data_IF_998241640023
#
_entry.id   IF_998241640023
#
_cell.length_a   1.000
_cell.length_b   1.000
_cell.length_c   1.000
_cell.angle_alpha   90.00
_cell.angle_beta   90.00
_cell.angle_gamma   90.00
#
_symmetry.space_group_name_H-M   'P 1'
#
loop_
_entity.id
_entity.type
_entity.pdbx_description
1 polymer ?
#
# COMPACT_ATOMS: atom_id res chain seq x y z
N UNK A 1 -5.62 8.89 -22.08
CA UNK A 1 -4.53 7.66 -21.82
C UNK A 1 -4.96 7.24 -20.47
N UNK A 2 -5.17 5.85 -20.43
CA UNK A 2 -5.81 5.40 -19.48
C UNK A 2 -4.62 5.03 -18.64
N UNK A 3 -4.63 4.45 -17.81
CA UNK A 3 -3.59 4.33 -16.22
C UNK A 3 -2.92 3.15 -16.70
N UNK A 4 -3.73 2.08 -17.45
CA UNK A 4 -2.81 1.18 -18.09
C UNK A 4 -2.10 1.16 -18.76
N UNK A 5 -2.16 2.63 -19.88
CA UNK A 5 -1.46 3.24 -20.98
C UNK A 5 -0.02 3.77 -19.62
N UNK A 6 -0.51 4.66 -19.49
CA UNK A 6 0.03 5.23 -18.62
C UNK A 6 1.68 3.79 -17.95
N UNK A 7 1.22 3.13 -16.92
CA UNK A 7 1.70 1.87 -16.70
C UNK A 7 2.53 1.38 -18.11
N UNK A 8 2.28 1.43 -18.70
CA UNK A 8 2.89 0.82 -19.83
C UNK A 8 3.61 1.20 -20.35
N UNK A 9 4.01 2.52 -20.59
CA UNK A 9 5.02 3.38 -21.08
C UNK A 9 5.98 3.72 -19.73
N UNK A 10 5.16 4.18 -18.54
CA UNK A 10 6.34 4.58 -17.20
C UNK A 10 7.42 2.69 -17.34
N UNK A 11 6.85 1.28 -17.38
CA UNK A 11 7.32 0.25 -17.38
C UNK A 11 8.59 0.22 -18.25
N UNK A 12 8.01 0.79 -19.48
CA UNK A 12 9.44 0.74 -21.17
C UNK A 12 10.90 1.42 -20.30
N UNK A 13 10.91 2.42 -19.31
CA UNK A 13 11.85 3.45 -19.15
C UNK A 13 12.87 2.26 -18.55
N UNK A 14 14.56 2.36 -18.32
CA UNK A 14 15.08 2.26 -17.89
C UNK A 14 14.93 2.26 -16.39
N UNK A 15 15.62 1.28 -15.52
CA UNK A 15 15.05 1.27 -14.04
C UNK A 15 15.68 2.48 -13.37
N UNK A 16 16.61 3.39 -13.72
CA UNK A 16 16.94 4.53 -13.06
C UNK A 16 15.77 5.49 -13.32
N UNK A 17 15.13 6.04 -14.48
CA UNK A 17 14.54 6.77 -14.89
C UNK A 17 12.95 6.06 -14.36
N UNK A 18 12.68 4.90 -14.23
CA UNK A 18 11.77 4.82 -13.49
C UNK A 18 11.64 4.77 -11.68
N UNK A 19 12.51 4.05 -11.28
CA UNK A 19 12.66 5.05 -9.81
C UNK A 19 12.88 6.47 -9.84
N UNK A 20 13.17 6.91 -10.66
CA UNK A 20 13.10 9.00 -10.55
C UNK A 20 11.10 9.15 -10.54
N UNK A 21 10.82 8.47 -11.54
CA UNK A 21 9.47 8.68 -11.60
C UNK A 21 8.53 7.97 -10.75
N UNK A 22 8.60 7.01 -10.04
CA UNK A 22 7.96 6.61 -8.57
C UNK A 22 8.25 7.60 -7.51
N UNK A 23 9.47 8.09 -7.12
CA UNK A 23 9.86 8.72 -6.37
C UNK A 23 9.42 10.58 -6.58
N UNK A 24 9.16 10.95 -7.40
CA UNK A 24 8.13 12.41 -7.79
C UNK A 24 6.44 11.76 -7.77
N UNK A 25 6.11 10.43 -8.42
CA UNK A 25 4.95 10.42 -7.71
C UNK A 25 4.55 10.21 -6.49
N UNK A 26 5.12 9.26 -5.77
CA UNK A 26 5.12 9.36 -3.97
C UNK A 26 5.39 10.50 -3.32
N UNK A 27 6.13 11.17 -3.90
CA UNK A 27 6.29 12.76 -3.23
C UNK A 27 5.47 13.71 -3.19
N UNK A 28 4.41 13.07 -4.60
CA UNK A 28 3.08 13.91 -4.66
C UNK A 28 2.07 13.79 -4.14
N UNK A 29 1.69 12.79 -2.90
CA UNK A 29 0.84 11.76 -2.54
C UNK A 29 1.37 12.89 -1.11
N UNK A 30 2.01 13.08 -0.59
CA UNK A 30 2.61 13.93 0.92
C UNK A 30 2.20 15.30 1.00
N UNK A 31 1.62 15.33 -0.78
CA UNK A 31 1.08 16.94 -0.48
C UNK A 31 -0.11 17.23 -0.63
N UNK A 32 -0.79 15.89 -0.44
CA UNK A 32 -2.33 15.96 -0.37
C UNK A 32 -2.75 16.30 1.04
N UNK A 33 -3.85 17.03 1.44
CA UNK A 33 -4.65 17.59 2.46
C UNK A 33 -4.85 16.78 3.57
N UNK A 34 -4.72 16.90 5.14
CA UNK A 34 -5.28 15.72 5.92
C UNK A 34 -6.78 15.44 5.56
N UNK A 35 -7.90 16.08 5.09
CA UNK A 35 -9.04 15.46 4.76
C UNK A 35 -8.84 14.51 4.09
N UNK A 36 -8.19 14.98 1.98
CA UNK A 36 -7.92 14.28 1.17
C UNK A 36 -7.27 12.78 1.97
N UNK A 37 -5.94 12.92 3.05
CA UNK A 37 -5.17 11.80 3.68
C UNK A 37 -6.01 10.72 4.22
N UNK A 38 -7.10 11.42 5.13
CA UNK A 38 -8.24 10.52 6.14
C UNK A 38 -9.20 9.54 4.91
N UNK A 39 -9.87 10.37 3.91
CA UNK A 39 -10.34 9.65 2.79
C UNK A 39 -10.04 9.14 2.61
N UNK A 40 -8.74 8.63 1.81
CA UNK A 40 -7.81 7.47 1.26
C UNK A 40 -7.63 6.33 2.32
N UNK A 41 -7.01 6.72 3.75
CA UNK A 41 -6.62 5.75 4.86
C UNK A 41 -8.22 5.10 4.89
N UNK A 42 -9.83 5.89 4.91
CA UNK A 42 -10.48 5.08 5.24
C UNK A 42 -11.00 4.36 4.36
N UNK A 43 -10.90 5.02 2.94
CA UNK A 43 -11.72 3.76 1.67
C UNK A 43 -10.62 2.19 2.11
N UNK A 44 -9.29 2.74 2.14
CA UNK A 44 -8.73 1.60 2.27
C UNK A 44 -8.48 0.84 3.40
N UNK A 45 -8.73 1.35 4.76
CA UNK A 45 -9.28 0.53 5.79
C UNK A 45 -11.09 -0.44 5.32
N UNK A 46 -11.76 0.34 4.81
CA UNK A 46 -12.72 -0.63 4.25
C UNK A 46 -12.51 -1.87 3.30
N UNK A 47 -11.73 -1.31 2.01
CA UNK A 47 -11.15 -2.44 1.21
C UNK A 47 -10.54 -3.39 2.00
N UNK A 48 -9.54 -3.61 2.87
CA UNK A 48 -8.52 -4.15 3.80
C UNK A 48 -9.48 -5.13 4.46
N UNK A 49 -10.58 -4.80 5.28
CA UNK A 49 -11.52 -5.42 5.99
C UNK A 49 -12.60 -6.48 5.16
N UNK A 50 -13.21 -5.98 4.32
CA UNK A 50 -13.59 -6.54 3.25
C UNK A 50 -12.96 -8.07 3.03
N UNK A 51 -11.75 -7.75 2.36
CA UNK A 51 -10.42 -8.63 1.61
C UNK A 51 -10.43 -9.63 3.09
N UNK A 52 -10.36 -9.03 4.10
CA UNK A 52 -10.23 -9.96 5.25
C UNK A 52 -11.42 -11.00 5.43
N UNK A 53 -12.48 -10.46 5.42
CA UNK A 53 -13.80 -10.63 5.52
C UNK A 53 -13.86 -11.98 4.26
N UNK A 54 -13.25 -12.02 3.55
CA UNK A 54 -13.53 -12.87 2.21
C UNK A 54 -12.74 -14.03 1.77
N UNK A 55 -11.75 -13.65 3.16
CA UNK A 55 -10.59 -14.87 3.25
C UNK A 55 -10.56 -15.61 4.60
N UNK A 56 -11.85 -16.29 4.84
CA UNK A 56 -11.60 -16.93 5.93
C UNK A 56 -10.50 -17.80 6.54
N UNK A 57 -9.59 -17.97 7.17
CA UNK A 57 -8.76 -19.10 7.70
C UNK A 57 -7.32 -18.05 6.99
N UNK A 58 -7.32 -17.08 6.99
CA UNK A 58 -5.92 -16.27 6.36
C UNK A 58 -5.46 -15.33 7.52
N UNK A 59 -6.20 -15.68 9.00
CA UNK A 59 -5.81 -15.13 9.73
C UNK A 59 -4.49 -16.11 10.86
N UNK A 60 -4.03 -15.57 11.80
CA UNK A 60 -2.95 -16.44 12.39
C UNK A 60 -3.17 -16.07 14.12
N UNK A 61 -3.92 -17.35 15.02
CA UNK A 61 -4.15 -17.01 16.18
C UNK A 61 -3.09 -15.65 17.07
N UNK A 62 -3.87 -15.32 17.67
CA UNK A 62 -3.37 -14.03 18.45
C UNK A 62 -2.31 -14.34 19.01
N UNK A 63 -2.19 -15.49 19.72
CA UNK A 63 -1.31 -15.61 20.71
C UNK A 63 0.31 -15.98 20.31
N UNK A 64 0.29 -16.62 18.75
CA UNK A 64 1.98 -17.21 18.18
C UNK A 64 1.91 -15.75 17.81
N UNK A 65 1.51 -14.54 17.15
CA UNK A 65 1.83 -13.16 16.69
C UNK A 65 2.13 -12.34 18.04
N UNK A 66 1.67 -12.58 19.12
CA UNK A 66 2.31 -12.15 20.22
C UNK A 66 3.38 -12.37 20.66
N UNK A 67 3.52 -13.48 20.56
CA UNK A 67 5.11 -14.14 21.41
C UNK A 67 6.15 -14.13 20.12
N UNK A 68 5.78 -14.31 19.11
CA UNK A 68 6.58 -14.13 17.67
C UNK A 68 7.45 -12.28 17.97
N UNK A 69 6.55 -11.60 18.26
CA UNK A 69 6.66 -9.95 18.35
C UNK A 69 7.28 -10.11 19.23
N UNK A 70 7.33 -10.04 20.24
CA UNK A 70 7.89 -9.83 21.70
C UNK A 70 9.29 -10.96 21.84
N UNK A 71 9.63 -12.05 21.04
CA UNK A 71 10.57 -12.66 20.78
C UNK A 71 12.09 -11.88 19.88
N UNK A 72 11.05 -10.65 19.01
CA UNK A 72 11.93 -10.08 18.20
C UNK A 72 12.51 -8.43 19.11
N UNK A 73 11.86 -8.47 20.19
CA UNK A 73 12.27 -6.73 21.05
C UNK A 73 14.01 -7.01 21.57
N UNK A 74 14.88 -8.34 21.53
CA UNK A 74 16.03 -8.29 21.68
C UNK A 74 16.97 -7.56 21.41
#
# INVERSE_FOLDING_TARGET
MSIEELEAEALKLDPQARARLAKKLLASLEALSDEENERLWTEEADRRDADWDSAPGSGRPAADVLRDARAKLK
#
